data_IF_678173750102
#
_entry.id   IF_678173750102
#
_cell.length_a   1.000
_cell.length_b   1.000
_cell.length_c   1.000
_cell.angle_alpha   90.00
_cell.angle_beta   90.00
_cell.angle_gamma   90.00
#
_symmetry.space_group_name_H-M   'P 1'
#
loop_
_entity.id
_entity.type
_entity.pdbx_description
1 polymer ?
#
# COMPACT_ATOMS: atom_id res chain seq x y z
N UNK A 1 28.12 7.76 3.88
CA UNK A 1 27.23 7.03 4.32
C UNK A 1 26.50 6.03 2.70
N UNK A 2 26.75 4.56 3.01
CA UNK A 2 26.72 3.64 2.31
C UNK A 2 24.98 3.97 1.97
N UNK A 3 24.70 4.54 0.38
CA UNK A 3 23.33 4.57 0.17
C UNK A 3 22.32 3.74 0.31
N UNK A 4 21.48 3.24 1.18
CA UNK A 4 20.65 2.11 1.25
C UNK A 4 19.39 2.18 0.97
N UNK A 5 20.05 1.95 -0.90
CA UNK A 5 19.24 1.79 -1.60
C UNK A 5 18.20 0.09 -1.78
N UNK A 6 16.53 0.28 -1.17
CA UNK A 6 16.06 -0.70 -1.21
C UNK A 6 15.35 -1.01 -2.64
N UNK A 7 16.31 -1.98 -3.09
CA UNK A 7 15.78 -2.52 -4.60
C UNK A 7 15.34 -4.04 -4.94
N UNK A 8 14.54 -4.37 -5.53
CA UNK A 8 13.71 -5.60 -5.72
C UNK A 8 12.40 -5.63 -5.11
N UNK A 9 11.87 -4.54 -5.03
CA UNK A 9 10.87 -4.68 -3.76
C UNK A 9 9.15 -4.59 -5.01
N UNK A 10 8.57 -5.56 -4.65
CA UNK A 10 7.32 -6.33 -5.49
C UNK A 10 6.25 -5.27 -4.72
N UNK A 11 5.11 -5.58 -5.15
CA UNK A 11 3.93 -4.93 -5.19
C UNK A 11 3.50 -5.33 -3.09
N UNK A 12 3.44 -6.86 -3.33
CA UNK A 12 3.52 -7.35 -1.82
C UNK A 12 4.84 -7.30 -0.98
N UNK A 13 5.67 -7.08 -1.19
CA UNK A 13 6.74 -6.83 0.08
C UNK A 13 6.03 -5.30 0.46
N UNK A 14 5.93 -4.61 -0.95
CA UNK A 14 5.70 -2.78 -0.40
C UNK A 14 4.35 -2.90 0.58
N UNK A 15 3.62 -3.45 0.30
CA UNK A 15 2.20 -3.83 1.40
C UNK A 15 2.77 -4.33 2.90
N UNK A 16 3.19 -5.60 2.68
CA UNK A 16 3.91 -5.88 4.30
C UNK A 16 4.60 -4.81 4.80
N UNK A 17 5.63 -4.22 4.20
CA UNK A 17 6.44 -3.20 4.71
C UNK A 17 5.12 -1.73 5.30
N UNK A 18 4.39 -1.47 4.55
CA UNK A 18 3.18 0.09 4.84
C UNK A 18 2.19 -1.08 6.17
N UNK A 19 1.52 -2.07 6.18
CA UNK A 19 0.64 -3.05 7.05
C UNK A 19 1.84 -3.53 8.71
N UNK A 20 2.63 -4.13 7.95
CA UNK A 20 3.44 -4.39 9.68
C UNK A 20 4.56 -3.98 9.83
N UNK A 21 5.60 -3.26 9.29
CA UNK A 21 6.85 -3.18 9.33
C UNK A 21 7.20 -1.82 9.68
N UNK A 22 6.07 -0.95 8.91
CA UNK A 22 6.27 0.35 9.13
C UNK A 22 4.84 0.54 11.19
N UNK A 23 4.20 0.13 11.20
CA UNK A 23 3.62 0.37 12.38
C UNK A 23 4.24 0.60 13.65
N UNK A 24 5.53 -0.91 13.23
CA UNK A 24 6.49 -1.50 14.51
C UNK A 24 7.92 -0.33 14.21
N UNK A 25 8.33 -0.23 12.83
CA UNK A 25 9.59 1.13 12.90
C UNK A 25 8.85 2.18 13.68
N UNK A 26 7.96 2.76 13.42
CA UNK A 26 7.42 4.19 13.48
C UNK A 26 7.13 4.42 15.15
N UNK A 27 7.61 3.44 16.16
CA UNK A 27 7.12 3.48 17.95
C UNK A 27 8.76 4.40 17.87
N UNK A 28 9.74 4.24 17.02
CA UNK A 28 10.97 4.58 18.04
C UNK A 28 10.93 6.66 17.08
N UNK A 29 9.73 6.97 16.82
CA UNK A 29 9.64 8.30 16.06
C UNK A 29 9.08 8.97 17.38
N UNK A 30 10.28 10.32 17.91
CA UNK A 30 9.69 11.15 18.84
C UNK A 30 8.10 11.91 18.86
N UNK A 31 7.52 12.66 17.67
CA UNK A 31 6.63 13.20 17.51
C UNK A 31 6.15 12.35 17.03
N UNK A 32 4.71 12.57 19.09
CA UNK A 32 3.44 11.56 18.94
C UNK A 32 2.60 11.69 17.89
N UNK A 33 2.41 12.69 17.94
CA UNK A 33 1.72 13.52 16.55
C UNK A 33 1.69 12.88 14.89
N UNK A 34 2.97 12.74 14.62
CA UNK A 34 3.44 12.12 13.52
C UNK A 34 3.15 10.77 13.19
N UNK A 35 3.51 9.53 14.62
CA UNK A 35 3.46 8.09 14.93
C UNK A 35 2.24 8.30 14.83
N UNK A 36 1.02 9.01 15.33
CA UNK A 36 -0.11 8.78 15.58
C UNK A 36 -0.82 8.53 13.82
N UNK A 37 -0.47 9.64 13.28
CA UNK A 37 -1.17 9.91 11.67
C UNK A 37 -0.58 8.85 10.97
N UNK A 38 0.49 8.38 10.84
CA UNK A 38 1.34 7.02 10.32
C UNK A 38 0.82 5.97 10.31
N UNK A 39 0.09 5.45 11.61
CA UNK A 39 -0.35 4.31 12.21
C UNK A 39 -1.82 4.77 11.97
N UNK A 40 -2.44 5.39 11.85
CA UNK A 40 -3.57 5.92 11.25
C UNK A 40 -3.31 5.27 9.90
N UNK A 41 -3.00 6.06 9.38
CA UNK A 41 -2.65 5.52 7.29
C UNK A 41 -2.70 4.10 6.77
N UNK A 42 -1.23 3.41 8.32
CA UNK A 42 -1.49 2.01 8.16
C UNK A 42 -2.24 1.15 8.61
N UNK A 43 -3.45 1.81 8.93
CA UNK A 43 -4.47 0.86 10.01
C UNK A 43 -5.91 0.83 8.94
N UNK A 44 -5.63 2.11 7.92
CA UNK A 44 -6.76 2.27 6.63
C UNK A 44 -6.39 0.89 6.26
N UNK A 45 -5.17 0.92 5.70
CA UNK A 45 -4.57 0.13 3.80
C UNK A 45 -4.86 -1.22 5.01
N UNK A 46 -5.15 -1.47 5.96
CA UNK A 46 -4.97 -3.16 6.65
C UNK A 46 -6.68 -3.16 6.73
N UNK A 47 -7.09 -2.18 6.89
CA UNK A 47 -8.89 -2.66 6.94
C UNK A 47 -9.22 -2.39 5.21
N UNK A 48 -8.87 -1.77 4.21
CA UNK A 48 -8.90 -1.57 3.01
C UNK A 48 -8.67 -3.07 2.27
N UNK A 49 -7.72 -3.77 2.74
CA UNK A 49 -7.41 -4.68 1.96
C UNK A 49 -7.44 -5.99 2.44
N UNK A 50 -8.79 -6.09 3.19
CA UNK A 50 -9.66 -7.42 4.03
C UNK A 50 -10.25 -7.71 2.78
N UNK A 51 -10.23 -9.60 3.01
CA UNK A 51 -10.60 -9.91 1.77
C UNK A 51 -12.73 -9.34 2.04
N UNK A 52 -12.76 -9.96 3.38
CA UNK A 52 -14.34 -9.15 3.59
C UNK A 52 -14.72 -8.01 4.50
N UNK A 53 -15.33 -6.84 3.50
CA UNK A 53 -15.47 -5.84 4.29
C UNK A 53 -17.05 -5.70 4.17
N UNK A 54 -17.44 -5.44 5.51
CA UNK A 54 -19.47 -5.23 5.44
C UNK A 54 -19.51 -3.68 4.77
N UNK A 55 -20.48 -3.24 4.30
CA UNK A 55 -20.49 -2.11 3.96
C UNK A 55 -21.01 -1.22 4.99
N UNK A 56 -21.61 -1.13 6.25
CA UNK A 56 -22.03 -0.01 6.98
C UNK A 56 -20.28 -0.05 7.42
N UNK A 57 -19.76 -0.66 7.38
CA UNK A 57 -17.89 -0.28 7.90
C UNK A 57 -17.26 0.78 7.03
N UNK A 58 -17.80 0.55 5.59
CA UNK A 58 -17.15 1.51 4.46
C UNK A 58 -17.65 2.98 4.77
N UNK A 59 -18.48 3.14 5.12
CA UNK A 59 -18.82 4.41 5.57
C UNK A 59 -18.22 5.58 6.31
N UNK A 60 -17.77 4.59 7.89
CA UNK A 60 -16.93 4.80 8.95
C UNK A 60 -15.04 5.00 8.51
N UNK A 61 -15.36 3.89 7.87
CA UNK A 61 -13.94 3.82 6.72
C UNK A 61 -13.60 5.19 6.43
N UNK A 62 -14.40 5.56 5.16
CA UNK A 62 -14.35 6.88 4.01
C UNK A 62 -14.20 7.98 5.27
N UNK A 63 -14.78 7.97 6.18
CA UNK A 63 -14.91 9.38 7.20
C UNK A 63 -13.54 9.49 7.50
N UNK A 64 -13.17 8.21 8.38
CA UNK A 64 -11.72 8.09 9.05
C UNK A 64 -10.88 8.62 8.04
N UNK A 65 -10.34 8.17 6.92
CA UNK A 65 -9.40 8.36 6.05
C UNK A 65 -9.43 10.09 5.64
N UNK A 66 -10.33 10.58 5.28
CA UNK A 66 -10.95 12.12 5.69
C UNK A 66 -10.01 12.60 6.18
N UNK A 67 -10.41 12.70 7.85
CA UNK A 67 -10.11 12.84 8.93
C UNK A 67 -8.10 12.82 8.95
N UNK A 68 -7.90 11.65 8.33
CA UNK A 68 -6.45 11.11 8.85
C UNK A 68 -5.81 11.99 7.82
N UNK A 69 -6.49 12.08 6.24
CA UNK A 69 -5.66 13.39 5.55
C UNK A 69 -5.43 14.52 5.61
N UNK A 70 -6.41 14.90 6.76
CA UNK A 70 -6.30 16.51 7.27
C UNK A 70 -5.45 16.45 8.08
N UNK A 71 -5.32 15.65 9.24
CA UNK A 71 -4.05 15.46 9.67
C UNK A 71 -2.42 15.03 9.12
N UNK A 72 -2.53 14.14 8.01
CA UNK A 72 -1.54 14.37 7.59
C UNK A 72 -1.08 15.82 6.65
N UNK A 73 -1.91 16.54 6.02
CA UNK A 73 -1.62 17.90 5.47
C UNK A 73 -1.13 18.47 6.49
N UNK A 74 -0.92 18.62 7.91
CA UNK A 74 -0.83 19.28 8.64
C UNK A 74 0.80 18.86 9.26
N UNK A 75 1.21 17.49 9.00
CA UNK A 75 2.46 17.00 9.59
C UNK A 75 3.54 17.09 8.09
N UNK A 76 3.02 17.10 7.04
CA UNK A 76 3.65 17.07 5.61
C UNK A 76 3.73 18.39 5.18
N UNK A 77 4.85 18.24 4.14
CA UNK A 77 4.87 19.55 3.63
C UNK A 77 4.21 19.37 1.93
N UNK A 78 3.36 20.63 1.31
CA UNK A 78 2.79 20.38 0.25
C UNK A 78 3.34 19.63 -1.08
N UNK A 79 4.27 19.13 -0.56
CA UNK A 79 5.36 18.46 -1.82
C UNK A 79 5.11 17.07 -1.64
N UNK A 80 5.08 16.62 -0.64
CA UNK A 80 4.24 15.25 -0.47
C UNK A 80 2.81 14.61 -0.97
N UNK A 81 1.74 16.07 -1.17
CA UNK A 81 0.47 15.33 -1.93
C UNK A 81 0.46 15.85 -3.20
N UNK A 82 1.28 14.37 -4.19
CA UNK A 82 0.63 14.28 -5.13
C UNK A 82 -0.44 13.53 -5.30
N UNK A 83 -0.31 13.18 -6.42
CA UNK A 83 -1.36 12.15 -7.00
C UNK A 83 -1.74 10.87 -5.61
N UNK A 84 -1.03 10.40 -5.19
CA UNK A 84 -0.69 9.33 -4.59
C UNK A 84 -1.72 9.40 -3.44
N UNK A 85 -1.54 10.33 -2.35
CA UNK A 85 -2.58 10.82 -1.13
C UNK A 85 -4.16 10.95 -1.92
N UNK A 86 -4.03 11.85 -3.01
CA UNK A 86 -5.41 11.89 -3.86
C UNK A 86 -6.16 10.66 -3.98
N UNK A 87 -5.26 9.64 -4.56
CA UNK A 87 -6.26 8.27 -4.91
C UNK A 87 -6.36 7.34 -3.57
N UNK A 88 -5.85 7.66 -2.52
CA UNK A 88 -6.37 7.31 -1.53
C UNK A 88 -7.77 7.32 -0.88
N UNK A 89 -7.75 8.79 -1.26
CA UNK A 89 -9.11 9.03 -0.60
C UNK A 89 -10.21 8.43 -1.69
N UNK A 90 -10.16 8.22 -2.95
CA UNK A 90 -11.00 7.47 -3.79
C UNK A 90 -10.99 5.77 -3.72
N UNK A 91 -10.13 5.34 -2.71
CA UNK A 91 -10.44 3.75 -2.42
C UNK A 91 -11.50 3.29 -1.99
N UNK A 92 -11.80 3.81 -0.80
CA UNK A 92 -13.04 3.36 -0.40
C UNK A 92 -14.28 3.00 -1.10
N UNK A 93 -14.10 4.34 -2.30
CA UNK A 93 -15.87 4.62 -3.27
C UNK A 93 -15.32 3.30 -4.21
N UNK A 94 -14.18 2.94 -5.03
CA UNK A 94 -13.73 2.16 -5.63
C UNK A 94 -14.23 0.54 -4.98
N UNK A 95 -13.93 -0.19 -3.96
CA UNK A 95 -14.42 -0.93 -3.09
C UNK A 95 -15.79 -0.88 -2.78
N UNK A 96 -16.59 -0.23 -2.73
CA UNK A 96 -17.76 0.12 -3.03
C UNK A 96 -18.76 -0.41 -4.12
N UNK A 97 -17.64 -0.07 -5.01
CA UNK A 97 -18.34 -0.47 -6.86
C UNK A 97 -18.01 -1.88 -7.60
N UNK A 98 -16.82 -1.91 -6.84
CA UNK A 98 -15.22 -3.13 -7.60
C UNK A 98 -15.73 -3.90 -6.79
N UNK A 99 -16.05 -4.29 -5.52
CA UNK A 99 -15.82 -5.33 -4.16
C UNK A 99 -14.18 -5.02 -3.65
N UNK A 100 -14.10 -5.88 -2.61
CA UNK A 100 -12.75 -6.21 -1.87
C UNK A 100 -11.56 -5.73 -2.73
N UNK A 101 -10.84 -5.43 -2.65
CA UNK A 101 -9.26 -5.24 -3.47
C UNK A 101 -8.64 -6.57 -3.39
N UNK A 102 -8.76 -7.31 -2.55
CA UNK A 102 -8.54 -8.64 -2.72
C UNK A 102 -8.91 -9.32 -3.88
N UNK A 103 -9.58 -9.02 -4.65
CA UNK A 103 -10.10 -9.08 -5.44
C UNK A 103 -9.35 -8.86 -7.03
N UNK A 104 -8.88 -7.78 -6.77
CA UNK A 104 -8.21 -7.04 -7.92
C UNK A 104 -6.80 -6.78 -7.79
N UNK A 105 -6.21 -7.40 -6.43
CA UNK A 105 -5.12 -7.10 -6.29
C UNK A 105 -3.80 -7.99 -7.21
N UNK A 106 -2.88 -7.02 -7.69
CA UNK A 106 -2.07 -7.30 -8.93
C UNK A 106 -0.85 -8.82 -8.89
N UNK A 107 -1.37 -9.12 -6.84
CA UNK A 107 0.22 -9.82 -7.24
C UNK A 107 0.24 -10.93 -6.97
N UNK A 108 -0.90 -11.90 -7.66
CA UNK A 108 -0.82 -12.86 -8.30
C UNK A 108 -0.48 -13.14 -9.54
N UNK A 109 -0.66 -12.03 -10.56
CA UNK A 109 -0.50 -11.49 -11.63
C UNK A 109 0.90 -11.38 -12.01
N UNK A 110 1.18 -10.40 -11.13
CA UNK A 110 3.23 -10.64 -10.80
C UNK A 110 4.04 -11.56 -10.44
N UNK A 111 3.68 -12.47 -9.95
CA UNK A 111 4.19 -13.74 -9.46
C UNK A 111 3.83 -14.23 -10.89
N UNK A 112 2.62 -14.59 -11.50
CA UNK A 112 2.56 -15.33 -12.84
C UNK A 112 3.55 -14.67 -13.24
N UNK A 113 3.81 -13.51 -13.61
CA UNK A 113 4.52 -12.98 -14.77
C UNK A 113 5.59 -13.05 -14.84
N UNK A 114 5.89 -12.97 -13.23
CA UNK A 114 7.78 -13.23 -13.08
C UNK A 114 8.21 -15.00 -13.30
N UNK A 115 6.94 -15.77 -13.51
CA UNK A 115 7.37 -17.03 -13.93
C UNK A 115 7.65 -16.97 -15.02
N UNK A 116 6.57 -16.83 -15.84
CA UNK A 116 6.38 -16.46 -17.11
C UNK A 116 7.89 -16.06 -18.03
N UNK A 117 8.42 -14.91 -17.45
CA UNK A 117 9.68 -14.16 -17.42
C UNK A 117 10.85 -15.09 -17.41
N UNK A 118 11.02 -15.65 -16.70
CA UNK A 118 12.00 -17.16 -16.18
C UNK A 118 12.78 -17.63 -16.97
N UNK A 119 10.73 -18.39 -17.57
CA UNK A 119 11.30 -19.69 -17.89
C UNK A 119 11.03 -19.09 -19.88
N UNK A 120 10.39 -17.98 -20.04
CA UNK A 120 11.17 -17.22 -21.20
C UNK A 120 13.01 -17.19 -21.64
N UNK A 121 12.70 -16.76 -20.89
CA UNK A 121 14.66 -16.25 -20.25
C UNK A 121 15.20 -17.61 -20.90
N UNK A 122 14.77 -19.20 -19.93
CA UNK A 122 15.45 -20.33 -20.17
C UNK A 122 15.40 -20.78 -21.20
N UNK A 123 14.38 -20.73 -22.37
CA UNK A 123 14.29 -20.83 -23.69
C UNK A 123 15.07 -20.00 -24.33
N UNK A 124 15.59 -19.45 -24.57
CA UNK A 124 16.03 -18.16 -25.09
C UNK A 124 17.98 -18.58 -24.85
N UNK A 125 17.85 -18.85 -23.74
CA UNK A 125 19.22 -19.17 -23.67
C UNK A 125 19.89 -21.04 -24.03
N UNK A 126 18.37 -21.86 -23.79
CA UNK A 126 18.45 -23.09 -24.23
C UNK A 126 18.83 -23.00 -25.86
N UNK A 127 18.30 -21.94 -26.48
CA UNK A 127 18.36 -21.64 -28.54
C UNK A 127 19.03 -21.30 -28.96
N UNK A 128 20.09 -20.39 -28.14
CA UNK A 128 21.49 -20.32 -28.41
C UNK A 128 22.61 -20.70 -28.10
N UNK A 129 23.25 -21.72 -28.81
CA UNK A 129 23.95 -22.70 -28.99
C UNK A 129 25.65 -22.20 -28.78
#
# INVERSE_FOLDING_TARGET
MKDLTLTGFNAHDCHMMLTCFLPIAIRAIKPVYVRMVITQMCYFFNQIARKEIREDELGDLKHFMVETMGQIEQCFPPSFFDIMPHLMMHMVDQVMWLGSMYLYEMWPYERFMSILNAMYTIVLTLRDP
#
